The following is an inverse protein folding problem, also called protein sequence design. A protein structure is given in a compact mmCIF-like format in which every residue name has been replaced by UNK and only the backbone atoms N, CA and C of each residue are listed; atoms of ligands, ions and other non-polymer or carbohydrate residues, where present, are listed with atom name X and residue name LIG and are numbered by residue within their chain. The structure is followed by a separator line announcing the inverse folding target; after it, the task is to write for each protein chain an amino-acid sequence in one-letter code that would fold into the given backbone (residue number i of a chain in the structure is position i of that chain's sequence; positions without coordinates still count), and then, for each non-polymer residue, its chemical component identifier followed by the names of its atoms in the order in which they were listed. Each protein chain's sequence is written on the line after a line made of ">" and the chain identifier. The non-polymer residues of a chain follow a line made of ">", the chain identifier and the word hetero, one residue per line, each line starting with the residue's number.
data_IF_489090044166
#
_entry.id   IF_489090044166
#
_cell.length_a   1.000
_cell.length_b   1.000
_cell.length_c   1.000
_cell.angle_alpha   90.00
_cell.angle_beta   90.00
_cell.angle_gamma   90.00
#
_symmetry.space_group_name_H-M   'P 1'
#
loop_
_entity.id
_entity.type
_entity.pdbx_description
1 polymer ?
#
# COMPACT_ATOMS: atom_id res chain seq x y z
N UNK A 1 70.89 -27.52 -48.25
CA UNK A 1 70.88 -26.72 -49.11
C UNK A 1 68.84 -26.32 -49.54
N UNK A 2 68.57 -26.05 -48.31
CA UNK A 2 67.66 -25.58 -48.46
C UNK A 2 67.01 -24.61 -49.34
N UNK A 3 66.72 -24.89 -50.50
CA UNK A 3 65.97 -24.24 -51.48
C UNK A 3 64.74 -22.87 -51.70
N UNK A 4 65.29 -21.80 -51.89
CA UNK A 4 64.89 -20.52 -52.34
C UNK A 4 62.94 -20.89 -51.88
N UNK A 5 62.50 -22.13 -52.78
CA UNK A 5 61.10 -22.38 -52.72
C UNK A 5 60.57 -23.11 -51.74
N UNK A 6 61.36 -23.40 -50.46
CA UNK A 6 60.67 -23.78 -49.11
C UNK A 6 59.82 -22.78 -48.77
N UNK A 7 60.67 -21.52 -48.06
CA UNK A 7 60.67 -20.23 -47.71
C UNK A 7 59.04 -19.90 -47.85
N UNK A 8 58.19 -19.72 -49.33
CA UNK A 8 57.36 -18.92 -49.32
C UNK A 8 55.89 -20.33 -48.90
N UNK A 9 56.49 -22.05 -49.12
CA UNK A 9 55.80 -22.65 -48.93
C UNK A 9 55.08 -22.67 -47.38
N UNK A 10 56.34 -22.16 -46.52
CA UNK A 10 56.10 -22.53 -45.04
C UNK A 10 55.42 -20.96 -44.71
N UNK A 11 55.66 -20.12 -45.56
CA UNK A 11 54.84 -19.06 -45.52
C UNK A 11 53.06 -18.65 -45.15
N UNK A 12 52.77 -19.78 -46.54
CA UNK A 12 51.53 -19.80 -46.90
C UNK A 12 51.32 -20.64 -46.10
N UNK A 13 51.06 -22.34 -45.24
CA UNK A 13 51.16 -22.98 -44.51
C UNK A 13 51.15 -22.11 -43.11
N UNK A 14 51.67 -21.69 -42.55
CA UNK A 14 51.78 -20.66 -41.66
C UNK A 14 50.39 -19.85 -41.48
N UNK A 15 50.21 -18.91 -42.59
CA UNK A 15 49.02 -18.29 -43.16
C UNK A 15 47.96 -18.96 -42.84
N UNK A 16 47.54 -19.75 -43.54
CA UNK A 16 46.62 -20.58 -43.47
C UNK A 16 46.47 -21.27 -42.29
N UNK A 17 47.24 -21.72 -41.42
CA UNK A 17 47.10 -22.06 -40.17
C UNK A 17 46.80 -21.01 -38.97
N UNK A 18 47.53 -19.52 -39.62
CA UNK A 18 46.95 -18.74 -38.61
C UNK A 18 45.90 -18.09 -38.61
N UNK A 19 45.62 -18.18 -40.19
CA UNK A 19 43.70 -17.11 -40.41
C UNK A 19 42.72 -18.79 -39.60
N UNK A 20 42.89 -19.90 -40.25
CA UNK A 20 42.11 -20.64 -39.38
C UNK A 20 41.87 -20.19 -38.34
N UNK A 21 43.00 -20.36 -37.06
CA UNK A 21 43.09 -19.83 -35.31
C UNK A 21 42.29 -18.61 -35.45
N UNK A 22 42.84 -18.19 -36.39
CA UNK A 22 42.45 -16.15 -35.61
C UNK A 22 40.78 -16.03 -36.14
N UNK A 23 40.31 -17.10 -37.35
CA UNK A 23 39.12 -17.13 -37.41
C UNK A 23 37.86 -17.52 -36.04
N UNK A 24 38.74 -19.05 -35.97
CA UNK A 24 38.44 -19.43 -34.51
C UNK A 24 38.28 -18.60 -33.17
N UNK A 25 39.28 -17.98 -32.83
CA UNK A 25 39.55 -17.03 -32.30
C UNK A 25 38.36 -15.73 -32.05
N UNK A 26 38.36 -15.14 -33.53
CA UNK A 26 37.37 -13.98 -33.41
C UNK A 26 35.65 -14.73 -33.02
N UNK A 27 35.64 -15.85 -33.81
CA UNK A 27 34.00 -16.44 -33.66
C UNK A 27 33.93 -16.64 -32.13
N UNK A 28 34.92 -17.03 -31.15
CA UNK A 28 34.77 -17.17 -29.75
C UNK A 28 34.37 -16.56 -29.10
N UNK A 29 35.24 -14.72 -29.40
CA UNK A 29 35.68 -13.67 -29.00
C UNK A 29 34.14 -12.51 -28.95
N UNK A 30 34.09 -13.06 -30.21
CA UNK A 30 32.46 -12.31 -30.76
C UNK A 30 31.05 -12.42 -30.02
N UNK A 31 31.15 -13.89 -29.08
CA UNK A 31 30.16 -14.79 -28.77
C UNK A 31 30.20 -13.78 -26.93
N UNK A 32 31.30 -13.83 -26.70
CA UNK A 32 32.11 -13.10 -25.17
C UNK A 32 31.45 -11.53 -25.56
N UNK A 33 31.42 -10.82 -26.10
CA UNK A 33 31.11 -9.00 -26.59
C UNK A 33 29.66 -9.22 -26.22
N UNK A 34 28.76 -10.24 -27.09
CA UNK A 34 27.45 -10.45 -26.74
C UNK A 34 26.72 -10.80 -25.27
N UNK A 35 27.83 -11.32 -24.78
CA UNK A 35 27.71 -11.45 -23.09
C UNK A 35 27.59 -10.22 -22.58
N UNK A 36 28.92 -9.63 -22.86
CA UNK A 36 29.00 -8.23 -21.68
C UNK A 36 28.14 -7.27 -22.40
N UNK A 37 27.84 -6.89 -23.85
CA UNK A 37 26.65 -6.20 -23.92
C UNK A 37 25.28 -6.76 -23.41
N UNK A 38 25.29 -7.61 -22.78
CA UNK A 38 23.61 -8.20 -22.38
C UNK A 38 23.72 -7.68 -21.52
N UNK A 39 24.67 -7.90 -20.11
CA UNK A 39 24.75 -7.80 -18.55
C UNK A 39 25.06 -6.00 -18.48
N UNK A 40 25.63 -5.48 -19.67
CA UNK A 40 25.18 -4.32 -19.64
C UNK A 40 23.77 -3.25 -19.79
N UNK A 41 23.41 -4.30 -20.57
CA UNK A 41 21.94 -3.69 -21.00
C UNK A 41 20.94 -4.30 -19.61
N UNK A 42 21.40 -4.94 -19.29
CA UNK A 42 20.39 -5.40 -18.20
C UNK A 42 21.18 -4.55 -16.38
N UNK A 43 22.03 -3.77 -16.48
CA UNK A 43 22.84 -3.05 -15.63
C UNK A 43 22.14 -2.11 -16.03
N UNK A 44 21.77 -1.13 -17.17
CA UNK A 44 21.30 0.06 -17.65
C UNK A 44 19.51 -0.09 -17.53
N UNK A 45 18.83 -1.44 -17.96
CA UNK A 45 17.46 -1.44 -17.19
C UNK A 45 17.07 -1.67 -15.87
N UNK A 46 18.24 -1.75 -14.74
CA UNK A 46 17.96 -1.40 -13.49
C UNK A 46 18.19 -0.84 -12.87
N UNK A 47 19.11 0.39 -14.08
CA UNK A 47 19.23 1.65 -13.24
C UNK A 47 18.01 2.69 -14.05
N UNK A 48 17.37 2.52 -15.20
CA UNK A 48 16.23 2.61 -15.78
C UNK A 48 14.76 2.88 -14.75
N UNK A 49 14.77 1.10 -14.74
CA UNK A 49 13.96 0.82 -13.48
C UNK A 49 13.58 1.47 -11.94
N UNK A 50 14.87 1.41 -11.78
CA UNK A 50 15.18 2.77 -10.14
C UNK A 50 14.69 3.93 -10.24
N UNK A 51 15.33 4.25 -11.68
CA UNK A 51 14.89 6.35 -11.48
C UNK A 51 13.29 6.51 -12.03
N UNK A 52 12.59 5.49 -12.66
CA UNK A 52 11.25 5.29 -12.81
C UNK A 52 10.55 5.14 -11.67
N UNK A 53 10.68 4.36 -11.00
CA UNK A 53 10.21 4.07 -9.51
C UNK A 53 10.20 5.43 -8.68
N UNK A 54 11.68 6.04 -8.49
CA UNK A 54 12.21 7.29 -7.43
C UNK A 54 11.12 7.97 -8.45
N UNK A 55 11.12 8.21 -9.43
CA UNK A 55 9.95 9.30 -10.52
C UNK A 55 8.89 9.34 -9.79
N UNK A 56 7.75 7.60 -9.72
CA UNK A 56 6.64 8.09 -9.49
C UNK A 56 6.53 7.70 -8.05
N UNK A 57 7.58 8.04 -7.12
CA UNK A 57 7.01 7.88 -5.88
C UNK A 57 7.02 9.46 -5.32
N UNK A 58 8.18 10.11 -6.24
CA UNK A 58 8.38 11.56 -5.83
C UNK A 58 7.24 12.46 -6.33
N UNK A 59 6.23 11.77 -7.44
CA UNK A 59 5.00 12.54 -8.27
C UNK A 59 4.08 12.16 -7.22
N UNK A 60 3.68 10.77 -6.43
CA UNK A 60 2.68 10.27 -5.22
C UNK A 60 3.23 11.14 -4.20
N UNK A 61 4.55 11.48 -3.66
CA UNK A 61 4.51 12.32 -2.36
C UNK A 61 4.84 13.74 -2.74
N UNK A 62 4.32 14.76 -3.94
CA UNK A 62 3.87 16.07 -4.37
C UNK A 62 2.26 15.68 -4.46
N UNK A 63 1.86 15.11 -5.09
CA UNK A 63 0.21 14.80 -4.86
C UNK A 63 -0.69 14.82 -3.74
N UNK A 64 0.36 14.02 -2.54
CA UNK A 64 0.27 13.78 -1.31
C UNK A 64 0.60 14.57 -0.19
N UNK A 65 1.25 15.76 -0.60
CA UNK A 65 1.60 16.99 0.11
C UNK A 65 0.95 17.97 -0.46
N UNK A 66 -0.20 17.65 -1.69
CA UNK A 66 -0.86 18.82 -1.94
C UNK A 66 -2.03 18.78 -1.16
N UNK A 67 -2.57 17.22 -1.44
CA UNK A 67 -3.86 16.56 -0.13
C UNK A 67 -3.51 17.14 1.25
N UNK A 68 -2.55 16.52 1.70
CA UNK A 68 -2.28 17.28 2.83
C UNK A 68 -2.70 18.47 3.81
N UNK A 69 -1.99 19.61 2.48
CA UNK A 69 -1.53 20.68 2.67
C UNK A 69 -3.63 21.08 2.66
N UNK A 70 -4.56 20.67 1.27
CA UNK A 70 -5.69 20.78 1.53
C UNK A 70 -6.14 20.48 3.20
N UNK A 71 -6.22 19.13 3.36
CA UNK A 71 -6.50 18.97 4.57
C UNK A 71 -6.45 20.16 5.67
N UNK A 72 -4.75 20.53 6.02
CA UNK A 72 -4.69 21.30 6.42
C UNK A 72 -5.13 22.73 7.10
N UNK A 73 -5.59 22.88 5.63
CA UNK A 73 -6.21 24.25 4.99
C UNK A 73 -7.73 24.15 5.71
N UNK A 74 -8.28 23.23 5.35
CA UNK A 74 -9.40 22.48 5.90
C UNK A 74 -10.22 22.70 7.39
N UNK A 75 -8.82 21.68 7.82
CA UNK A 75 -8.75 21.99 9.71
C UNK A 75 -8.89 22.92 10.28
N UNK A 76 -8.03 24.20 9.25
CA UNK A 76 -8.14 25.18 9.77
C UNK A 76 -9.62 26.47 9.70
N UNK A 77 -9.74 26.15 8.70
CA UNK A 77 -11.18 26.62 8.08
C UNK A 77 -12.29 25.89 9.45
N UNK A 78 -12.23 24.84 10.03
CA UNK A 78 -13.16 24.06 10.58
C UNK A 78 -13.03 25.14 12.13
N UNK A 79 -11.54 24.82 12.42
CA UNK A 79 -11.55 25.10 13.40
C UNK A 79 -11.44 27.18 14.27
N UNK A 80 -11.57 28.03 12.98
CA UNK A 80 -11.84 29.26 12.70
C UNK A 80 -13.12 29.31 12.48
N UNK A 81 -14.31 28.62 11.94
CA UNK A 81 -15.70 28.16 12.23
C UNK A 81 -16.16 28.17 13.78
N UNK A 82 -15.38 26.87 14.15
CA UNK A 82 -15.63 26.57 15.45
C UNK A 82 -15.42 27.85 16.14
N UNK A 83 -14.34 28.56 16.41
CA UNK A 83 -14.34 29.79 16.73
C UNK A 83 -15.01 30.89 17.22
N UNK A 84 -15.36 30.88 15.62
CA UNK A 84 -16.19 31.89 15.68
C UNK A 84 -17.95 32.10 15.70
N UNK A 85 -18.26 30.65 15.47
CA UNK A 85 -19.49 29.75 16.59
C UNK A 85 -19.45 30.02 17.49
N UNK A 86 -18.31 29.71 18.31
CA UNK A 86 -18.40 29.58 19.95
C UNK A 86 -18.58 31.29 20.31
N UNK A 87 -17.98 32.43 19.75
CA UNK A 87 -18.26 33.74 20.22
C UNK A 87 -19.66 34.25 19.51
N UNK A 88 -20.19 33.82 18.64
CA UNK A 88 -21.40 33.69 18.45
C UNK A 88 -22.46 33.14 19.49
N UNK A 89 -22.67 32.32 19.41
CA UNK A 89 -23.15 31.81 20.92
C UNK A 89 -22.73 31.57 22.13
N UNK A 90 -21.51 32.41 22.38
CA UNK A 90 -21.39 33.22 23.86
C UNK A 90 -21.95 34.49 23.78
N UNK A 91 -22.67 35.31 22.86
CA UNK A 91 -23.32 36.71 22.83
C UNK A 91 -23.77 36.49 23.59
N UNK A 92 -24.03 37.64 24.46
CA UNK A 92 -24.64 38.18 25.75
C UNK A 92 -26.30 37.73 25.55
N UNK A 93 -26.44 38.60 24.47
CA UNK A 93 -28.04 38.31 24.43
C UNK A 93 -28.79 36.69 24.53
N UNK A 94 -27.58 35.44 24.17
CA UNK A 94 -28.45 34.52 24.12
C UNK A 94 -28.44 34.04 25.43
N UNK A 95 -27.57 34.38 26.35
CA UNK A 95 -27.46 34.11 27.75
C UNK A 95 -28.08 34.65 28.42
N UNK A 96 -28.90 35.94 28.49
CA UNK A 96 -29.78 36.62 28.77
C UNK A 96 -31.04 35.64 28.59
N UNK A 97 -31.04 35.24 27.29
CA UNK A 97 -32.46 34.39 27.07
C UNK A 97 -32.88 32.92 27.46
N UNK A 98 -31.54 32.56 27.67
CA UNK A 98 -31.35 30.75 28.50
C UNK A 98 -31.89 31.06 30.25
N UNK A 99 -31.09 32.66 30.82
CA UNK A 99 -30.88 32.74 32.27
C UNK A 99 -32.43 33.13 32.34
N UNK A 100 -33.17 34.13 31.92
CA UNK A 100 -34.55 34.12 31.84
C UNK A 100 -35.91 33.16 32.09
N UNK A 101 -35.40 32.28 30.89
CA UNK A 101 -35.96 30.98 30.63
C UNK A 101 -36.13 29.92 31.80
N UNK A 102 -34.67 29.82 32.49
CA UNK A 102 -34.48 29.00 33.74
C UNK A 102 -35.55 29.41 34.84
N UNK A 103 -35.75 30.86 35.58
CA UNK A 103 -35.73 31.37 36.22
C UNK A 103 -37.45 30.82 36.62
N UNK A 104 -38.18 30.75 35.66
CA UNK A 104 -39.76 30.26 35.18
C UNK A 104 -39.79 28.96 35.51
N UNK A 105 -39.33 28.00 35.41
CA UNK A 105 -39.84 26.34 35.75
C UNK A 105 -39.23 25.66 37.27
N UNK A 106 -38.94 26.54 38.08
CA UNK A 106 -38.62 25.79 39.10
C UNK A 106 -39.76 25.55 40.18
N UNK A 107 -40.58 25.04 39.70
CA UNK A 107 -41.49 23.97 40.87
C UNK A 107 -41.58 22.72 40.51
N UNK A 108 -41.15 22.19 41.45
CA UNK A 108 -41.54 20.48 41.34
C UNK A 108 -40.52 19.50 40.40
N UNK A 109 -39.57 19.67 40.25
CA UNK A 109 -39.06 17.51 40.48
C UNK A 109 -38.02 17.82 41.42
N UNK A 110 -38.24 16.69 41.89
CA UNK A 110 -37.00 15.46 42.50
C UNK A 110 -36.31 14.61 41.48
N UNK A 111 -35.47 15.43 41.28
CA UNK A 111 -34.39 14.81 40.25
C UNK A 111 -33.76 13.45 41.22
N UNK A 112 -34.54 12.27 40.84
CA UNK A 112 -33.38 10.81 41.56
C UNK A 112 -32.14 10.96 41.22
N UNK A 113 -31.23 10.88 41.91
CA UNK A 113 -29.86 10.93 41.81
C UNK A 113 -28.92 10.04 41.35
N UNK A 114 -29.61 8.85 40.82
CA UNK A 114 -29.82 7.50 40.59
C UNK A 114 -29.24 6.82 38.96
N UNK A 115 -29.95 8.09 38.20
CA UNK A 115 -29.92 8.01 36.78
C UNK A 115 -28.87 8.85 36.05
N UNK A 116 -27.91 9.47 36.61
CA UNK A 116 -26.53 10.33 36.06
C UNK A 116 -25.39 8.91 36.07
N UNK A 117 -25.79 7.78 35.06
CA UNK A 117 -23.95 7.36 35.04
C UNK A 117 -23.44 7.76 33.21
N UNK A 118 -22.47 8.18 33.98
CA UNK A 118 -21.38 8.98 33.00
C UNK A 118 -21.34 8.11 31.98
N UNK A 119 -21.36 8.79 30.55
CA UNK A 119 -21.41 7.89 29.53
C UNK A 119 -20.26 6.41 29.26
N UNK A 120 -20.97 5.54 29.00
CA UNK A 120 -19.62 4.37 29.45
C UNK A 120 -19.13 4.85 27.88
N UNK A 121 -18.22 5.38 27.79
CA UNK A 121 -17.34 5.52 26.64
C UNK A 121 -16.44 3.97 26.85
N UNK A 122 -16.66 3.25 25.39
CA UNK A 122 -15.79 3.09 24.63
C UNK A 122 -14.39 1.73 25.16
N UNK A 123 -14.82 0.67 24.27
CA UNK A 123 -14.13 -0.60 25.13
C UNK A 123 -14.34 -1.68 26.13
N UNK A 124 -14.75 -2.67 25.56
CA UNK A 124 -15.00 -3.46 27.06
C UNK A 124 -13.44 -3.85 27.39
N UNK A 125 -13.34 -3.87 28.76
CA UNK A 125 -11.80 -3.93 29.72
C UNK A 125 -10.77 -4.89 28.78
N UNK A 126 -11.10 -5.86 27.57
CA UNK A 126 -10.02 -6.69 27.30
C UNK A 126 -10.17 -6.22 25.55
N UNK A 127 -8.75 -4.93 25.44
CA UNK A 127 -8.74 -4.56 24.40
C UNK A 127 -8.90 -5.09 23.03
N UNK A 128 -9.56 -4.50 22.23
CA UNK A 128 -9.56 -4.64 20.63
C UNK A 128 -8.86 -5.27 19.76
N UNK A 129 -7.63 -5.52 20.65
CA UNK A 129 -6.49 -6.74 19.82
C UNK A 129 -6.67 -8.24 20.12
N UNK A 130 -7.83 -8.44 21.01
CA UNK A 130 -7.70 -10.16 21.25
C UNK A 130 -8.10 -11.25 19.95
N UNK A 131 -7.68 -12.02 19.53
CA UNK A 131 -7.41 -13.03 18.53
C UNK A 131 -9.25 -13.41 18.90
N UNK A 132 -9.30 -13.62 19.87
CA UNK A 132 -11.11 -14.15 20.44
C UNK A 132 -11.83 -13.35 20.99
N UNK A 133 -11.56 -12.02 20.14
CA UNK A 133 -12.93 -10.70 20.43
C UNK A 133 -14.12 -11.10 19.53
N UNK A 134 -15.34 -11.29 20.11
CA UNK A 134 -16.61 -12.00 19.36
C UNK A 134 -16.52 -13.40 18.80
N UNK A 135 -15.56 -14.31 19.35
CA UNK A 135 -16.11 -15.85 19.58
C UNK A 135 -16.23 -16.68 20.65
N UNK A 136 -16.93 -16.64 20.87
CA UNK A 136 -17.02 -17.70 22.01
C UNK A 136 -16.93 -18.63 21.91
N UNK A 137 -15.67 -19.41 22.04
CA UNK A 137 -15.15 -20.70 22.17
C UNK A 137 -16.06 -21.38 23.65
N UNK A 138 -17.42 -21.97 23.10
CA UNK A 138 -18.35 -22.87 23.24
C UNK A 138 -18.33 -23.93 22.93
N UNK A 139 -17.78 -25.48 23.37
CA UNK A 139 -17.77 -26.58 22.85
C UNK A 139 -19.33 -27.02 22.78
N UNK A 140 -20.03 -26.65 21.65
CA UNK A 140 -21.30 -27.30 21.57
C UNK A 140 -21.35 -27.91 20.56
N UNK A 141 -21.85 -29.81 20.63
CA UNK A 141 -21.82 -30.08 19.30
C UNK A 141 -22.76 -29.70 18.65
N UNK A 142 -22.37 -29.35 17.00
CA UNK A 142 -23.31 -29.29 15.99
C UNK A 142 -24.43 -29.96 15.77
N UNK A 143 -25.38 -29.84 16.26
CA UNK A 143 -26.37 -31.03 15.67
C UNK A 143 -27.01 -30.35 14.46
N UNK A 144 -26.19 -31.22 13.09
CA UNK A 144 -26.59 -31.39 11.93
C UNK A 144 -28.65 -31.85 11.98
N UNK A 145 -29.20 -30.85 11.52
CA UNK A 145 -30.49 -31.09 10.92
C UNK A 145 -30.55 -30.88 9.55
N UNK A 146 -30.33 -32.30 8.69
CA UNK A 146 -30.31 -32.54 7.74
C UNK A 146 -31.99 -32.22 7.37
N UNK A 147 -32.30 -30.86 6.66
CA UNK A 147 -33.70 -30.71 5.47
C UNK A 147 -33.25 -29.89 4.71
N UNK A 148 -33.74 -30.04 3.94
CA UNK A 148 -33.33 -29.12 2.25
C UNK A 148 -32.04 -29.04 1.71
N UNK A 149 -31.65 -30.26 1.19
CA UNK A 149 -30.84 -30.42 0.43
C UNK A 149 -31.21 -32.04 -0.67
N UNK A 150 -31.93 -32.34 -0.62
CA UNK A 150 -32.96 -33.84 -1.60
C UNK A 150 -33.56 -33.45 -2.59
N UNK A 151 -33.38 -32.28 -3.17
CA UNK A 151 -34.85 -31.88 -4.27
C UNK A 151 -34.07 -31.47 -5.41
N UNK A 152 -32.80 -30.87 -5.65
CA UNK A 152 -32.58 -30.17 -6.76
C UNK A 152 -31.50 -31.35 -7.73
N UNK A 153 -30.53 -32.51 -7.07
CA UNK A 153 -29.55 -33.34 -7.68
C UNK A 153 -30.30 -34.82 -8.43
N UNK A 154 -30.97 -34.87 -8.33
CA UNK A 154 -31.75 -36.32 -8.70
C UNK A 154 -32.10 -36.16 -10.75
N UNK A 155 -31.88 -34.87 -11.39
CA UNK A 155 -32.49 -34.20 -12.48
C UNK A 155 -31.25 -34.12 -13.23
N UNK A 156 -30.17 -34.71 -13.38
CA UNK A 156 -28.82 -34.65 -14.38
C UNK A 156 -27.95 -35.42 -14.14
N UNK A 157 -29.00 -37.07 -14.38
CA UNK A 157 -27.97 -37.70 -15.00
C UNK A 157 -29.39 -39.37 -14.63
N UNK A 158 -29.71 -39.32 -15.92
CA UNK A 158 -30.64 -39.91 -16.69
C UNK A 158 -30.85 -39.45 -17.56
#
# INVERSE_FOLDING_TARGET
>A
MFSFITLPIAAIAAFILGCLVGLLLTRTLSSREQKTRLLETRLQQAEESLSHYRQEVTEHFSETAKLVNNLTQSYKDVHQHLAGSALKLTDIDINHQLLSTYDMNDSNKAINEEDCQVPKDWAPAKGILRENYGLNEKDEPFETKDETFETITRSTHQ
#
